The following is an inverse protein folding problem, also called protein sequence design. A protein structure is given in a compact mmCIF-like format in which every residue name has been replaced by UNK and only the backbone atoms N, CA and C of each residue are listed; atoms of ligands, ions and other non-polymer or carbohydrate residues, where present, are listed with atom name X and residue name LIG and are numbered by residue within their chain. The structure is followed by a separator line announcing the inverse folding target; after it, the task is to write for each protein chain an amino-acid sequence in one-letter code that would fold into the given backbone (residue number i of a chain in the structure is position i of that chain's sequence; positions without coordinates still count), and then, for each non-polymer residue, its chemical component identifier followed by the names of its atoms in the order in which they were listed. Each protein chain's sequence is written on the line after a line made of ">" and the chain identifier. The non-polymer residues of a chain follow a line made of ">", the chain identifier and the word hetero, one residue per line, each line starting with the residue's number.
data_IF_100835873882
#
_entry.id   IF_100835873882
#
_cell.length_a   1.000
_cell.length_b   1.000
_cell.length_c   1.000
_cell.angle_alpha   90.00
_cell.angle_beta   90.00
_cell.angle_gamma   90.00
#
_symmetry.space_group_name_H-M   'P 1'
#
loop_
_entity.id
_entity.type
_entity.pdbx_description
1 polymer ?
#
# COMPACT_ATOMS: atom_id res chain seq x y z
N UNK A 1 5.34 -8.73 -12.98
CA UNK A 1 3.41 -9.00 -12.89
C UNK A 1 3.58 -10.37 -12.32
N UNK A 2 2.12 -10.60 -11.45
CA UNK A 2 2.49 -12.16 -11.27
C UNK A 2 0.80 -12.74 -11.61
N UNK A 3 0.89 -13.79 -11.85
CA UNK A 3 -0.77 -14.28 -12.45
C UNK A 3 -1.03 -14.85 -10.82
N UNK A 4 -2.81 -14.11 -10.93
CA UNK A 4 -3.28 -14.57 -9.45
C UNK A 4 -3.50 -15.80 -8.54
N UNK A 5 -2.95 -17.27 -9.38
CA UNK A 5 -2.79 -18.33 -8.23
C UNK A 5 -1.53 -18.26 -8.36
N UNK A 6 -0.55 -17.30 -8.62
CA UNK A 6 1.38 -17.41 -8.26
C UNK A 6 1.86 -18.09 -9.13
N UNK A 7 1.51 -18.89 -10.20
CA UNK A 7 1.89 -19.71 -10.91
C UNK A 7 2.86 -19.21 -12.28
N UNK A 8 2.71 -17.63 -12.62
CA UNK A 8 3.46 -17.30 -13.65
C UNK A 8 3.83 -15.62 -13.01
N UNK A 9 4.57 -15.58 -13.87
CA UNK A 9 5.30 -14.10 -13.20
C UNK A 9 6.24 -13.94 -14.61
N UNK A 10 5.65 -11.93 -14.89
CA UNK A 10 6.33 -11.77 -15.97
C UNK A 10 7.14 -10.76 -15.35
N UNK A 11 8.43 -10.42 -16.04
CA UNK A 11 9.09 -9.33 -15.44
C UNK A 11 9.49 -8.36 -17.37
N UNK A 12 9.84 -6.97 -17.00
CA UNK A 12 10.05 -6.13 -17.73
C UNK A 12 12.43 -6.41 -17.25
N UNK A 13 13.12 -6.77 -18.78
CA UNK A 13 14.29 -6.40 -18.51
C UNK A 13 14.79 -5.73 -18.88
N UNK A 14 15.96 -4.92 -18.47
CA UNK A 14 16.55 -3.31 -18.41
C UNK A 14 17.88 -3.94 -19.01
N UNK A 15 18.44 -3.24 -20.02
CA UNK A 15 19.47 -2.94 -20.38
C UNK A 15 20.93 -2.09 -19.24
N UNK A 16 21.46 -2.76 -18.78
CA UNK A 16 22.65 -2.89 -17.45
C UNK A 16 23.12 -0.68 -18.13
N UNK A 17 23.72 -1.01 -19.58
CA UNK A 17 23.98 0.41 -19.95
C UNK A 17 23.32 1.67 -20.14
N UNK A 18 22.03 1.76 -20.52
CA UNK A 18 21.48 3.00 -21.12
C UNK A 18 20.00 2.70 -20.22
N UNK A 19 19.05 2.14 -18.67
CA UNK A 19 18.20 1.96 -18.25
C UNK A 19 16.71 2.00 -19.12
N UNK A 20 17.15 1.31 -20.64
CA UNK A 20 16.15 1.24 -21.49
C UNK A 20 15.44 -0.41 -21.21
N UNK A 21 13.85 -0.75 -21.11
CA UNK A 21 13.95 -1.93 -20.86
C UNK A 21 13.96 -2.82 -22.73
N UNK A 22 14.31 -3.91 -22.40
CA UNK A 22 14.46 -4.74 -23.93
C UNK A 22 14.12 -5.64 -24.02
N UNK A 23 12.75 -5.94 -23.15
CA UNK A 23 12.27 -6.86 -23.25
C UNK A 23 11.48 -7.34 -22.55
N UNK A 24 10.40 -8.36 -22.20
CA UNK A 24 9.29 -8.93 -21.38
C UNK A 24 9.90 -10.56 -21.29
N UNK A 25 10.11 -11.23 -19.95
CA UNK A 25 10.50 -12.76 -19.75
C UNK A 25 9.28 -12.94 -18.94
N UNK A 26 9.03 -14.33 -19.28
CA UNK A 26 8.25 -14.96 -18.07
C UNK A 26 9.05 -16.31 -17.56
N UNK A 27 8.21 -16.60 -16.64
CA UNK A 27 8.07 -17.64 -15.86
C UNK A 27 7.24 -18.14 -15.25
N UNK A 28 7.01 -19.77 -15.35
CA UNK A 28 6.69 -20.35 -14.57
C UNK A 28 6.88 -20.86 -13.19
N UNK A 29 6.18 -21.28 -12.39
CA UNK A 29 6.40 -22.38 -11.48
C UNK A 29 5.91 -23.86 -11.88
N UNK A 30 7.26 -24.74 -11.57
CA UNK A 30 7.07 -25.78 -11.60
C UNK A 30 6.48 -26.76 -10.19
N UNK A 31 5.51 -27.94 -10.39
CA UNK A 31 5.29 -28.49 -9.44
C UNK A 31 6.04 -28.44 -8.03
N UNK A 32 7.41 -28.85 -8.25
CA UNK A 32 8.31 -28.24 -6.85
C UNK A 32 8.81 -27.04 -6.72
N UNK A 33 8.01 -26.14 -6.92
CA UNK A 33 8.17 -25.20 -6.58
C UNK A 33 9.56 -24.15 -7.39
N UNK A 34 10.39 -24.71 -8.36
CA UNK A 34 11.29 -24.47 -9.20
C UNK A 34 10.55 -23.15 -10.62
N UNK A 35 11.58 -22.28 -10.62
CA UNK A 35 10.77 -21.72 -11.80
C UNK A 35 11.60 -21.81 -13.24
N UNK A 36 10.57 -22.30 -14.03
CA UNK A 36 11.26 -22.34 -15.65
C UNK A 36 10.73 -20.85 -16.58
N UNK A 37 12.04 -20.92 -17.20
CA UNK A 37 11.39 -19.68 -18.49
C UNK A 37 9.99 -19.94 -19.43
N UNK A 38 9.44 -19.38 -19.60
CA UNK A 38 8.19 -19.34 -20.35
C UNK A 38 8.55 -19.41 -22.09
N UNK A 39 8.89 -20.27 -22.63
CA UNK A 39 9.61 -19.61 -24.09
C UNK A 39 8.39 -19.45 -25.04
N UNK A 40 8.89 -18.20 -25.90
CA UNK A 40 8.05 -18.25 -27.22
C UNK A 40 7.47 -16.42 -26.62
N UNK A 41 7.98 -15.71 -25.58
CA UNK A 41 7.57 -14.81 -25.43
C UNK A 41 8.82 -13.30 -25.42
N UNK A 42 8.59 -13.70 -27.00
CA UNK A 42 9.26 -12.42 -27.38
C UNK A 42 8.87 -11.20 -27.77
N UNK A 43 8.98 -10.32 -26.54
CA UNK A 43 8.54 -9.02 -26.77
C UNK A 43 9.86 -8.18 -26.90
N UNK A 44 10.81 -9.03 -27.45
CA UNK A 44 11.84 -7.57 -27.88
C UNK A 44 11.51 -7.20 -28.63
N UNK A 45 11.39 -5.51 -28.33
CA UNK A 45 11.78 -4.87 -29.78
C UNK A 45 13.25 -3.81 -29.51
N UNK A 46 13.73 -3.94 -31.12
CA UNK A 46 14.66 -3.26 -31.55
C UNK A 46 14.53 -1.58 -31.15
N UNK A 47 13.33 -1.23 -31.79
CA UNK A 47 13.18 0.27 -32.09
C UNK A 47 11.69 1.04 -30.50
N UNK A 48 11.19 0.09 -29.95
CA UNK A 48 10.21 0.85 -29.04
C UNK A 48 10.88 -0.07 -27.60
N UNK A 49 10.73 1.06 -26.83
CA UNK A 49 11.60 1.10 -25.24
C UNK A 49 10.20 0.79 -24.51
N UNK A 50 9.47 -0.68 -23.94
CA UNK A 50 8.70 -0.42 -23.53
C UNK A 50 8.16 -0.51 -21.90
N UNK A 51 7.39 0.31 -21.71
CA UNK A 51 6.85 1.48 -20.60
C UNK A 51 6.63 0.59 -19.53
N UNK A 52 5.67 -0.25 -19.99
CA UNK A 52 5.00 -0.57 -18.34
C UNK A 52 4.15 -2.08 -19.14
N UNK A 53 3.59 -2.90 -17.92
CA UNK A 53 3.64 -4.22 -18.07
C UNK A 53 2.18 -4.40 -17.29
N UNK A 54 0.97 -5.46 -17.45
CA UNK A 54 -0.08 -5.42 -16.85
C UNK A 54 -0.86 -6.62 -16.61
N UNK A 55 -1.30 -7.69 -15.91
CA UNK A 55 -1.82 -9.04 -16.02
C UNK A 55 -3.15 -8.69 -15.72
N UNK A 56 -4.45 -9.18 -16.18
CA UNK A 56 -5.72 -9.25 -16.06
C UNK A 56 -5.87 -9.90 -15.00
N UNK A 57 -6.82 -10.18 -13.64
CA UNK A 57 -6.62 -10.22 -12.19
C UNK A 57 -7.72 -12.01 -12.81
N UNK A 58 -7.68 -12.10 -13.66
CA UNK A 58 -8.41 -13.52 -13.76
C UNK A 58 -7.01 -14.35 -14.99
N UNK A 59 -5.84 -13.69 -15.21
CA UNK A 59 -4.65 -14.42 -15.60
C UNK A 59 -4.56 -14.27 -17.63
N UNK A 60 -6.41 -14.49 -18.13
CA UNK A 60 -6.56 -14.28 -19.15
C UNK A 60 -6.23 -13.55 -20.63
N UNK A 61 -5.60 -12.10 -19.64
CA UNK A 61 -5.15 -11.17 -20.87
C UNK A 61 -3.86 -10.58 -19.97
N UNK A 62 -3.01 -10.45 -20.70
CA UNK A 62 -1.60 -9.67 -20.28
C UNK A 62 -1.82 -8.16 -21.42
N UNK A 63 -1.24 -6.97 -21.02
CA UNK A 63 -1.15 -5.75 -21.47
C UNK A 63 0.11 -5.59 -21.70
N UNK A 64 0.90 -4.84 -22.37
CA UNK A 64 2.18 -4.18 -22.41
C UNK A 64 2.02 -2.93 -23.24
N UNK A 65 2.78 -2.06 -22.98
CA UNK A 65 2.86 -0.47 -23.29
C UNK A 65 4.35 -0.30 -23.79
N UNK A 66 3.97 0.69 -24.71
CA UNK A 66 5.17 1.24 -25.60
C UNK A 66 4.85 2.82 -25.38
N UNK A 67 5.61 3.80 -25.74
CA UNK A 67 5.38 4.99 -25.59
C UNK A 67 4.03 5.60 -26.67
N UNK A 68 4.40 5.22 -27.63
CA UNK A 68 2.48 5.23 -28.51
C UNK A 68 1.49 4.18 -28.65
N UNK A 69 2.10 2.88 -28.06
CA UNK A 69 0.97 1.54 -28.51
C UNK A 69 0.38 0.57 -26.92
N UNK A 70 -0.45 0.43 -27.02
CA UNK A 70 -1.23 -0.37 -26.12
C UNK A 70 -1.58 -1.89 -26.76
N UNK A 71 -0.61 -2.82 -26.30
CA UNK A 71 -0.56 -4.48 -27.06
C UNK A 71 -1.50 -4.97 -25.84
N UNK A 72 -2.38 -6.35 -26.48
CA UNK A 72 -2.81 -7.14 -25.91
C UNK A 72 -2.98 -8.25 -26.21
N UNK A 73 -2.59 -9.13 -25.27
CA UNK A 73 -2.30 -10.41 -25.65
C UNK A 73 -2.92 -11.35 -25.19
N UNK A 74 -3.47 -12.70 -25.52
CA UNK A 74 -4.51 -13.61 -23.87
C UNK A 74 -2.99 -14.41 -23.71
N UNK A 75 -3.01 -14.61 -22.94
CA UNK A 75 -2.25 -15.64 -22.05
C UNK A 75 -2.89 -17.08 -22.23
N UNK A 76 -2.10 -18.45 -22.68
CA UNK A 76 -2.55 -19.35 -22.76
C UNK A 76 -1.94 -20.29 -21.81
N UNK A 77 -2.82 -22.10 -21.72
CA UNK A 77 -1.90 -22.68 -20.49
C UNK A 77 -0.90 -22.89 -19.95
N UNK A 78 0.42 -22.70 -20.94
CA UNK A 78 1.28 -22.55 -20.86
C UNK A 78 2.26 -21.36 -20.40
N UNK A 79 1.90 -20.18 -20.20
CA UNK A 79 1.76 -19.01 -19.90
C UNK A 79 2.60 -18.06 -20.82
N UNK A 80 1.98 -18.40 -22.21
CA UNK A 80 2.43 -17.99 -23.61
C UNK A 80 1.87 -16.90 -23.72
N UNK A 81 2.45 -15.71 -24.64
CA UNK A 81 1.61 -14.43 -24.69
C UNK A 81 1.27 -14.89 -26.36
N UNK A 82 -0.31 -14.73 -26.92
CA UNK A 82 -0.29 -14.23 -28.28
C UNK A 82 -1.07 -13.37 -28.23
N UNK A 83 -0.56 -12.04 -29.58
CA UNK A 83 -1.46 -11.14 -29.80
C UNK A 83 -2.96 -10.79 -30.50
N UNK A 84 -2.92 -10.12 -29.60
CA UNK A 84 -4.79 -10.40 -29.91
C UNK A 84 -5.42 -8.62 -30.83
N UNK A 85 -4.32 -7.42 -29.92
CA UNK A 85 -5.38 -6.14 -29.90
C UNK A 85 -3.96 -5.43 -29.88
N UNK A 86 -4.27 -3.87 -30.94
CA UNK A 86 -3.81 -3.33 -30.41
C UNK A 86 -4.53 -1.85 -30.42
N UNK A 87 -3.93 -1.00 -29.73
CA UNK A 87 -4.56 0.27 -29.52
C UNK A 87 -3.56 1.46 -29.64
N UNK A 88 -3.27 2.20 -30.22
CA UNK A 88 -2.37 3.78 -30.32
C UNK A 88 -3.35 4.81 -29.52
N UNK A 89 -2.14 5.39 -29.11
CA UNK A 89 -2.17 6.91 -28.39
C UNK A 89 -3.36 7.85 -29.39
N UNK A 90 -3.07 7.90 -30.76
CA UNK A 90 -4.06 8.46 -31.01
C UNK A 90 -5.36 7.96 -31.28
N UNK A 91 -5.93 7.40 -31.39
CA UNK A 91 -6.64 6.23 -30.61
C UNK A 91 -7.43 6.23 -29.30
N UNK A 92 -6.67 6.55 -28.37
CA UNK A 92 -7.01 7.24 -26.95
C UNK A 92 -7.13 8.52 -27.13
N UNK A 93 -7.22 9.33 -28.02
CA UNK A 93 -7.03 10.98 -28.07
C UNK A 93 -5.74 11.79 -27.66
N UNK A 94 -4.88 10.74 -27.63
CA UNK A 94 -3.63 11.51 -26.90
C UNK A 94 -2.32 11.75 -27.87
N UNK A 95 -2.80 11.94 -29.03
CA UNK A 95 -2.28 12.51 -30.00
C UNK A 95 -0.62 13.38 -29.18
N UNK A 96 0.55 13.67 -29.79
CA UNK A 96 2.00 14.09 -29.39
C UNK A 96 2.54 14.16 -27.94
N UNK A 97 1.67 13.15 -27.11
CA UNK A 97 2.46 13.04 -25.85
C UNK A 97 2.66 11.12 -25.60
N UNK A 98 3.65 11.17 -24.71
CA UNK A 98 3.70 9.47 -24.29
C UNK A 98 3.25 8.88 -23.51
N UNK A 99 2.94 7.63 -23.63
CA UNK A 99 2.09 6.58 -22.61
C UNK A 99 3.28 6.11 -21.75
N UNK A 100 3.13 5.72 -20.59
CA UNK A 100 3.98 5.84 -19.49
C UNK A 100 3.79 4.64 -18.15
N UNK A 101 2.54 4.34 -18.28
CA UNK A 101 1.88 3.20 -17.53
C UNK A 101 0.66 2.38 -17.84
N UNK A 102 0.52 1.47 -17.26
CA UNK A 102 -0.97 0.98 -17.51
C UNK A 102 -1.47 0.13 -16.40
N UNK A 103 -2.61 -0.40 -16.17
CA UNK A 103 -3.46 -0.94 -15.12
C UNK A 103 -4.60 -1.63 -15.34
N UNK A 104 -4.73 -2.75 -15.29
CA UNK A 104 -6.26 -3.24 -15.38
C UNK A 104 -6.80 -2.50 -14.12
N UNK A 105 -8.44 -2.88 -14.65
CA UNK A 105 -9.31 -2.85 -13.56
C UNK A 105 -9.26 -4.21 -12.64
N UNK A 106 -9.84 -4.43 -11.42
CA UNK A 106 -9.63 -4.93 -10.79
C UNK A 106 -10.74 -6.37 -10.73
N UNK A 107 -11.90 -5.86 -12.09
CA UNK A 107 -12.97 -6.99 -12.82
C UNK A 107 -12.61 -6.66 -14.44
N UNK A 108 -11.56 -6.35 -14.71
CA UNK A 108 -10.41 -6.73 -15.85
C UNK A 108 -11.54 -6.09 -17.02
N UNK A 109 -12.71 -5.39 -16.81
CA UNK A 109 -12.98 -4.78 -18.20
C UNK A 109 -12.62 -3.79 -18.65
N UNK A 110 -11.90 -3.26 -17.82
CA UNK A 110 -11.06 -2.25 -18.63
C UNK A 110 -9.71 -2.14 -18.06
N UNK A 111 -8.68 -1.32 -18.95
CA UNK A 111 -7.20 -1.05 -19.04
C UNK A 111 -7.09 0.79 -18.47
N UNK A 112 -6.76 0.82 -17.74
CA UNK A 112 -6.24 2.47 -17.37
C UNK A 112 -5.44 2.77 -18.16
N UNK A 113 -4.75 3.47 -18.73
CA UNK A 113 -3.77 4.00 -19.82
C UNK A 113 -3.52 5.48 -18.95
N UNK A 114 -2.29 5.69 -18.76
CA UNK A 114 -1.55 6.73 -18.18
C UNK A 114 -0.57 7.42 -19.25
N UNK A 115 -1.06 8.86 -19.66
CA UNK A 115 -0.39 9.52 -20.35
C UNK A 115 0.65 10.56 -19.24
N UNK A 116 2.04 11.01 -19.72
CA UNK A 116 2.68 11.79 -18.63
C UNK A 116 2.69 12.97 -20.19
N UNK A 117 2.65 14.12 -19.41
CA UNK A 117 3.09 15.75 -20.57
C UNK A 117 3.31 16.77 -19.44
N UNK A 118 4.41 17.21 -19.96
CA UNK A 118 4.38 18.65 -18.88
C UNK A 118 3.56 19.34 -19.38
N UNK A 119 2.77 19.73 -18.79
CA UNK A 119 1.64 20.30 -18.65
C UNK A 119 -0.11 20.45 -18.68
N UNK A 120 -0.82 20.92 -19.38
CA UNK A 120 -2.26 21.01 -19.18
C UNK A 120 -2.79 19.18 -19.32
N UNK A 121 -1.94 18.06 -20.64
CA UNK A 121 -2.50 17.28 -21.20
C UNK A 121 -2.07 15.97 -20.29
N UNK A 122 -1.81 15.78 -19.06
CA UNK A 122 -1.12 14.47 -18.29
C UNK A 122 -2.89 13.66 -18.43
N UNK A 123 -3.03 12.70 -18.08
CA UNK A 123 -4.44 11.90 -17.91
C UNK A 123 -4.13 10.85 -17.94
N UNK A 124 -5.56 10.27 -17.84
CA UNK A 124 -5.86 8.69 -17.80
C UNK A 124 -7.11 8.31 -19.40
N UNK A 125 -6.19 7.58 -19.88
CA UNK A 125 -7.73 6.75 -20.64
C UNK A 125 -7.89 5.86 -20.13
N UNK A 126 -9.86 5.38 -20.22
CA UNK A 126 -10.28 4.54 -19.57
C UNK A 126 -10.60 3.85 -20.87
N UNK A 127 -9.93 2.68 -21.38
CA UNK A 127 -10.41 1.54 -22.69
C UNK A 127 -10.73 0.69 -22.07
N UNK A 128 -11.80 -0.15 -22.89
CA UNK A 128 -12.73 -1.33 -22.28
C UNK A 128 -12.13 -2.07 -22.77
N UNK A 129 -12.24 -3.18 -22.26
CA UNK A 129 -11.96 -4.82 -23.16
C UNK A 129 -12.86 -5.57 -23.21
N UNK A 130 -13.39 -5.75 -24.19
CA UNK A 130 -14.54 -6.24 -24.77
C UNK A 130 -14.45 -7.57 -25.04
N UNK A 131 -15.38 -8.67 -25.23
CA UNK A 131 -15.47 -9.82 -25.58
C UNK A 131 -14.32 -9.50 -26.90
N UNK A 132 -13.36 -11.21 -26.09
CA UNK A 132 -12.54 -11.28 -27.83
C UNK A 132 -11.26 -10.75 -27.90
N UNK A 133 -11.04 -9.75 -26.46
CA UNK A 133 -10.48 -8.81 -26.07
C UNK A 133 -9.92 -7.39 -27.17
N UNK A 134 -11.12 -7.18 -27.74
CA UNK A 134 -11.48 -6.19 -28.16
C UNK A 134 -11.59 -4.92 -27.50
N UNK A 135 -10.44 -3.52 -28.00
CA UNK A 135 -10.23 -2.72 -27.28
C UNK A 135 -10.84 -1.24 -27.60
N UNK A 136 -11.78 -0.80 -26.64
CA UNK A 136 -12.63 0.74 -26.51
C UNK A 136 -12.80 1.68 -26.31
N UNK A 137 -12.19 3.02 -26.42
CA UNK A 137 -12.11 4.14 -25.75
C UNK A 137 -13.30 4.43 -25.09
N UNK A 138 -13.38 4.71 -24.17
CA UNK A 138 -14.50 4.70 -23.04
C UNK A 138 -14.34 6.36 -22.96
N UNK A 139 -13.66 6.70 -22.17
CA UNK A 139 -13.32 8.06 -21.54
C UNK A 139 -11.66 8.70 -21.74
N UNK A 140 -11.54 10.12 -22.03
CA UNK A 140 -10.04 10.62 -21.52
C UNK A 140 -10.21 11.86 -20.11
N UNK A 141 -9.62 11.02 -19.30
CA UNK A 141 -9.61 11.97 -18.41
C UNK A 141 -8.58 12.61 -18.51
N UNK A 142 -8.63 14.38 -18.09
CA UNK A 142 -7.62 14.85 -17.97
C UNK A 142 -8.29 16.40 -17.52
N UNK A 143 -7.43 17.30 -16.42
CA UNK A 143 -8.10 18.57 -15.54
C UNK A 143 -9.04 18.93 -15.88
N UNK A 144 -8.89 19.29 -17.21
CA UNK A 144 -10.16 20.44 -17.81
C UNK A 144 -11.87 19.31 -17.88
N UNK A 145 -11.54 18.03 -18.47
CA UNK A 145 -12.56 16.66 -18.44
C UNK A 145 -13.09 16.60 -16.85
N UNK A 146 -12.27 16.87 -15.74
CA UNK A 146 -12.73 16.14 -14.31
C UNK A 146 -13.17 17.75 -13.77
N UNK A 147 -12.80 18.95 -13.86
CA UNK A 147 -13.51 20.01 -13.51
C UNK A 147 -14.51 20.32 -14.30
N UNK A 148 -15.17 19.97 -15.38
CA UNK A 148 -16.19 19.89 -16.23
C UNK A 148 -17.31 18.82 -15.39
N UNK A 149 -16.84 17.95 -14.86
CA UNK A 149 -17.96 17.06 -14.19
C UNK A 149 -18.84 18.09 -13.23
N UNK A 150 -20.34 17.36 -13.31
CA UNK A 150 -21.33 17.81 -12.93
C UNK A 150 -21.31 17.34 -11.09
N UNK A 151 -20.26 16.19 -10.87
CA UNK A 151 -20.39 15.67 -9.83
C UNK A 151 -20.30 16.76 -8.03
N UNK A 152 -19.45 18.17 -8.45
CA UNK A 152 -19.38 19.08 -7.64
C UNK A 152 -17.85 19.03 -6.92
N UNK A 153 -17.07 17.85 -6.89
CA UNK A 153 -16.06 17.40 -6.36
C UNK A 153 -14.94 18.08 -7.79
N UNK A 154 -14.55 18.95 -7.07
CA UNK A 154 -13.22 19.56 -7.83
C UNK A 154 -11.69 19.48 -7.68
N UNK A 155 -11.18 19.13 -8.61
CA UNK A 155 -9.47 19.53 -8.47
C UNK A 155 -9.43 21.42 -8.75
N UNK A 156 -8.52 21.91 -7.49
CA UNK A 156 -8.28 23.43 -7.98
C UNK A 156 -8.02 23.93 -9.06
N UNK A 157 -8.73 25.05 -9.29
CA UNK A 157 -8.57 25.32 -11.15
C UNK A 157 -6.97 25.86 -11.06
N UNK A 158 -5.92 26.00 -10.44
CA UNK A 158 -4.53 26.42 -10.65
C UNK A 158 -4.13 25.16 -10.96
N UNK A 159 -4.35 24.10 -10.62
CA UNK A 159 -3.43 22.90 -10.85
C UNK A 159 -3.73 21.96 -11.74
N UNK A 160 -2.84 21.84 -12.69
CA UNK A 160 -3.12 20.79 -14.07
C UNK A 160 -3.17 19.32 -12.75
N UNK A 161 -3.07 18.12 -13.48
CA UNK A 161 -2.66 17.02 -13.25
C UNK A 161 -1.38 16.97 -14.31
N UNK A 162 -0.55 17.49 -13.63
CA UNK A 162 0.90 17.58 -14.08
C UNK A 162 1.59 16.12 -14.21
N UNK A 163 1.46 15.40 -13.33
CA UNK A 163 1.88 14.39 -13.00
C UNK A 163 1.00 13.20 -12.38
N UNK A 164 0.15 12.37 -13.31
CA UNK A 164 -0.27 10.79 -12.63
C UNK A 164 0.96 10.14 -12.54
N UNK A 165 0.80 9.45 -11.03
CA UNK A 165 2.12 8.99 -10.30
C UNK A 165 1.29 7.41 -10.53
N UNK A 166 0.77 7.39 -9.39
CA UNK A 166 0.02 5.78 -8.53
C UNK A 166 -1.40 5.56 -8.96
N UNK A 167 -1.77 4.68 -9.69
CA UNK A 167 -3.20 4.12 -10.01
C UNK A 167 -3.04 2.57 -9.60
N UNK A 168 -4.52 2.66 -8.88
CA UNK A 168 -4.98 1.45 -8.41
C UNK A 168 -6.46 0.81 -8.46
N UNK A 169 -6.53 -0.07 -8.63
CA UNK A 169 -8.48 -0.19 -9.24
C UNK A 169 -8.92 -1.02 -7.80
N UNK A 170 -10.00 -0.74 -7.37
CA UNK A 170 -10.52 -1.78 -6.40
C UNK A 170 -10.69 -3.32 -6.87
N UNK A 171 -10.79 -4.29 -6.09
CA UNK A 171 -10.95 -5.54 -6.99
C UNK A 171 -12.72 -5.62 -7.38
N UNK A 172 -13.24 -5.22 -7.14
CA UNK A 172 -14.93 -4.93 -7.89
C UNK A 172 -14.67 -4.49 -9.36
N UNK A 173 -13.35 -4.09 -9.29
CA UNK A 173 -13.49 -2.59 -10.62
C UNK A 173 -14.02 -1.52 -10.16
N UNK A 174 -15.15 -1.11 -9.07
CA UNK A 174 -15.99 -0.31 -8.83
C UNK A 174 -15.67 1.17 -8.96
N UNK A 175 -14.04 1.35 -7.97
CA UNK A 175 -13.68 2.37 -7.53
C UNK A 175 -12.15 2.57 -8.25
N UNK A 176 -11.26 3.43 -8.73
CA UNK A 176 -10.16 3.96 -8.82
C UNK A 176 -9.39 5.59 -8.19
N UNK A 177 -8.47 4.78 -7.41
CA UNK A 177 -7.33 5.80 -6.70
C UNK A 177 -6.47 6.05 -7.54
N UNK A 178 -6.41 7.29 -7.83
CA UNK A 178 -5.16 8.23 -8.28
C UNK A 178 -4.03 9.00 -7.71
N UNK A 179 -2.75 8.89 -7.74
CA UNK A 179 -2.21 9.72 -7.17
C UNK A 179 -1.99 10.68 -7.74
N UNK A 180 -1.84 12.28 -7.94
CA UNK A 180 -1.83 13.31 -8.91
C UNK A 180 -0.77 14.45 -7.98
N UNK A 181 -0.07 15.09 -8.72
CA UNK A 181 0.57 16.11 -8.06
C UNK A 181 0.60 17.27 -9.54
N UNK A 182 0.55 18.68 -9.24
CA UNK A 182 0.27 19.50 -9.79
C UNK A 182 1.04 20.58 -9.47
N UNK A 183 1.82 21.04 -10.92
CA UNK A 183 2.78 21.89 -11.23
C UNK A 183 3.30 22.63 -10.29
N UNK A 184 2.23 23.38 -9.39
CA UNK A 184 2.89 24.20 -7.95
C UNK A 184 2.65 23.70 -6.79
N UNK A 185 2.92 22.07 -6.79
CA UNK A 185 3.42 21.23 -5.78
C UNK A 185 2.01 20.96 -4.98
N UNK A 186 0.65 20.74 -5.22
CA UNK A 186 -0.19 20.47 -4.86
C UNK A 186 -0.43 19.14 -4.96
N UNK A 187 -1.03 18.12 -4.10
CA UNK A 187 -0.88 16.68 -3.91
C UNK A 187 -2.45 16.33 -4.04
N UNK A 188 -2.67 15.35 -5.01
CA UNK A 188 -4.07 15.09 -4.89
C UNK A 188 -4.47 13.15 -4.30
N UNK A 189 -5.02 12.59 -3.70
CA UNK A 189 -5.58 11.02 -3.99
C UNK A 189 -6.91 11.79 -4.56
N UNK A 190 -7.07 10.99 -5.84
CA UNK A 190 -8.50 11.18 -6.64
C UNK A 190 -9.16 10.14 -6.16
N UNK A 191 -10.31 9.66 -5.50
CA UNK A 191 -11.72 8.67 -6.03
C UNK A 191 -12.15 8.80 -7.20
N UNK A 192 -12.36 7.67 -7.47
CA UNK A 192 -13.17 7.95 -8.88
C UNK A 192 -14.12 6.35 -8.59
N UNK A 193 -15.29 6.60 -9.09
CA UNK A 193 -16.55 5.83 -8.93
C UNK A 193 -16.99 5.30 -10.47
N UNK A 194 -16.42 4.08 -10.55
CA UNK A 194 -17.27 3.69 -12.30
C UNK A 194 -18.24 3.46 -11.99
N UNK A 195 -18.86 3.68 -13.63
CA UNK A 195 -20.48 3.99 -13.91
C UNK A 195 -20.77 3.05 -14.50
N UNK A 196 -22.49 2.43 -14.97
CA UNK A 196 -22.45 1.59 -15.80
C UNK A 196 -22.12 1.29 -16.97
N UNK A 197 -21.80 2.79 -17.64
CA UNK A 197 -21.15 2.76 -18.70
C UNK A 197 -19.46 2.66 -19.27
N UNK A 198 -19.34 2.64 -17.71
CA UNK A 198 -17.72 2.18 -17.67
C UNK A 198 -16.77 3.49 -17.66
N UNK A 199 -17.73 4.26 -17.77
CA UNK A 199 -16.75 6.13 -17.33
C UNK A 199 -16.72 6.32 -16.21
N UNK A 200 -16.16 6.99 -15.63
CA UNK A 200 -15.60 7.64 -14.19
C UNK A 200 -15.89 8.94 -14.02
N UNK A 201 -15.98 9.11 -12.65
CA UNK A 201 -16.59 10.17 -12.06
C UNK A 201 -16.08 10.27 -11.06
N UNK A 202 -15.47 11.25 -10.60
CA UNK A 202 -14.78 12.07 -9.51
C UNK A 202 -15.45 12.63 -8.42
N UNK A 203 -15.37 11.26 -7.28
CA UNK A 203 -15.89 11.21 -6.19
C UNK A 203 -15.87 11.71 -4.90
N UNK A 204 -14.03 12.02 -4.72
CA UNK A 204 -13.39 12.76 -3.69
C UNK A 204 -12.19 13.23 -4.32
N UNK A 205 -11.73 14.22 -3.95
CA UNK A 205 -10.20 14.65 -4.10
C UNK A 205 -9.80 15.00 -2.53
N UNK A 206 -8.96 14.21 -2.07
CA UNK A 206 -8.08 13.97 -0.96
C UNK A 206 -6.36 14.70 -1.15
N UNK A 207 -6.47 16.01 -0.41
CA UNK A 207 -5.14 16.52 -0.85
C UNK A 207 -3.91 15.90 0.77
N UNK A 208 -2.95 15.36 -0.05
CA UNK A 208 -2.18 14.73 0.44
C UNK A 208 -0.69 15.41 0.69
N UNK A 209 -0.63 16.65 0.13
CA UNK A 209 0.57 17.61 0.37
C UNK A 209 0.85 18.78 -0.23
N UNK A 210 1.18 19.41 -0.17
CA UNK A 210 1.85 21.22 -1.14
C UNK A 210 3.07 21.46 -0.66
N UNK A 211 3.83 22.24 -1.73
CA UNK A 211 5.13 22.33 -1.56
C UNK A 211 5.46 24.28 -1.16
N UNK A 212 4.45 24.50 -1.15
CA UNK A 212 4.81 26.51 -1.48
C UNK A 212 3.81 26.69 -0.39
N UNK A 213 3.87 27.44 0.38
CA UNK A 213 3.23 27.90 1.50
C UNK A 213 2.30 27.28 2.19
N UNK A 214 1.72 26.46 2.44
CA UNK A 214 0.79 25.83 3.11
C UNK A 214 1.41 24.73 4.78
N UNK A 215 1.14 24.92 5.07
CA UNK A 215 1.61 24.66 6.66
C UNK A 215 0.76 23.02 6.61
N UNK A 216 1.47 22.04 6.36
CA UNK A 216 1.51 20.57 6.06
C UNK A 216 2.65 20.22 5.67
N UNK A 217 3.16 19.24 6.14
CA UNK A 217 4.28 17.86 5.46
C UNK A 217 3.90 17.81 3.65
N UNK A 218 4.59 17.99 2.94
CA UNK A 218 4.63 17.79 1.48
C UNK A 218 4.80 16.18 1.23
N UNK A 219 3.34 15.57 1.30
CA UNK A 219 3.97 14.32 1.18
C UNK A 219 3.96 13.88 -1.06
N UNK A 220 5.11 13.70 -1.36
CA UNK A 220 5.15 12.80 -2.38
C UNK A 220 4.68 11.38 -2.53
N UNK A 221 3.68 10.88 -3.22
CA UNK A 221 3.57 9.34 -3.15
C UNK A 221 4.16 8.89 -4.28
N UNK A 222 4.85 8.11 -4.10
CA UNK A 222 5.42 7.03 -4.94
C UNK A 222 5.10 5.95 -5.61
N UNK A 223 3.97 5.29 -4.86
CA UNK A 223 3.41 3.51 -4.73
C UNK A 223 1.92 3.63 -4.40
N UNK A 224 1.16 3.21 -5.05
CA UNK A 224 -0.15 2.93 -4.12
C UNK A 224 -0.33 1.62 -4.11
N UNK A 225 -1.06 0.67 -3.23
CA UNK A 225 -1.82 -0.99 -2.98
C UNK A 225 -2.69 -0.51 -2.20
N UNK A 226 -3.98 -1.14 -2.77
CA UNK A 226 -5.16 -1.93 -2.20
C UNK A 226 -4.89 -3.27 -1.67
N UNK A 227 -5.14 -3.25 0.09
CA UNK A 227 -4.88 -4.67 0.46
C UNK A 227 -6.14 -5.46 0.07
N UNK A 228 -5.76 -6.52 -0.10
CA UNK A 228 -6.99 -7.99 -0.80
C UNK A 228 -8.02 -7.77 -0.35
N UNK A 229 -8.39 -7.38 0.46
CA UNK A 229 -10.07 -6.65 1.06
C UNK A 229 -10.62 -5.73 0.86
N UNK A 230 -9.53 -4.89 0.18
CA UNK A 230 -10.42 -3.75 -0.21
C UNK A 230 -10.41 -2.61 0.67
N UNK A 231 -10.36 -2.88 2.33
CA UNK A 231 -10.43 -2.04 3.17
C UNK A 231 -9.22 -1.13 3.20
N UNK A 232 -8.29 -1.33 2.88
CA UNK A 232 -7.18 -0.69 3.40
C UNK A 232 -6.61 -0.08 2.34
N UNK A 233 -5.52 1.23 2.09
CA UNK A 233 -4.80 1.53 1.08
C UNK A 233 -3.28 2.08 1.33
N UNK A 234 -2.36 1.35 0.91
CA UNK A 234 -1.14 2.01 1.62
C UNK A 234 -0.48 2.82 0.38
N UNK A 235 -0.14 4.12 0.67
CA UNK A 235 1.08 4.79 -0.43
C UNK A 235 1.98 5.01 -0.02
N UNK A 236 3.38 4.66 -0.42
CA UNK A 236 4.99 5.02 -0.27
C UNK A 236 5.15 6.53 -0.41
N UNK A 237 5.74 6.98 0.44
CA UNK A 237 6.07 8.15 0.16
C UNK A 237 7.89 8.72 0.13
N UNK A 238 8.31 9.72 -0.80
CA UNK A 238 9.37 10.02 -1.28
C UNK A 238 10.73 10.33 0.12
N UNK A 239 9.49 10.66 1.30
CA UNK A 239 10.35 11.26 2.19
C UNK A 239 10.22 9.74 3.81
N UNK A 240 10.20 8.48 2.88
CA UNK A 240 10.24 7.32 3.71
C UNK A 240 9.56 6.76 4.64
N UNK A 241 8.01 7.67 4.13
CA UNK A 241 6.91 6.92 5.06
C UNK A 241 6.05 6.00 4.35
N UNK A 242 5.32 5.06 5.04
CA UNK A 242 3.99 4.68 4.38
C UNK A 242 2.79 5.28 4.88
N UNK A 243 1.66 5.66 4.38
CA UNK A 243 0.98 6.53 4.98
C UNK A 243 -0.23 5.50 4.70
N UNK A 244 -1.27 5.16 5.50
CA UNK A 244 -2.45 4.32 5.47
C UNK A 244 -3.50 4.87 5.43
N UNK A 245 -4.80 4.82 4.77
CA UNK A 245 -6.15 5.05 4.58
C UNK A 245 -7.39 3.95 4.60
N UNK A 246 -8.01 4.11 5.48
CA UNK A 246 -9.08 3.23 5.22
C UNK A 246 -10.26 3.57 3.88
N UNK A 247 -10.44 2.60 3.66
CA UNK A 247 -11.58 2.64 2.23
C UNK A 247 -12.83 2.21 3.06
N UNK A 248 -13.95 3.32 2.87
CA UNK A 248 -15.38 3.27 3.03
C UNK A 248 -16.06 1.63 1.70
N UNK A 249 -16.45 0.75 2.81
CA UNK A 249 -16.76 -0.29 1.50
C UNK A 249 -17.74 0.27 0.42
N UNK A 250 -18.69 1.28 0.47
CA UNK A 250 -20.05 1.87 -0.39
C UNK A 250 -19.51 2.72 -0.59
N UNK A 251 -18.94 3.55 -0.62
CA UNK A 251 -18.16 4.82 -1.24
C UNK A 251 -16.86 4.82 -1.96
N UNK A 252 -16.24 3.61 -1.41
CA UNK A 252 -14.79 3.95 -1.93
C UNK A 252 -13.85 5.23 -1.13
N UNK A 253 -14.73 5.71 -0.29
CA UNK A 253 -14.28 7.19 0.06
C UNK A 253 -12.83 7.25 1.06
N UNK A 254 -11.66 7.55 0.85
CA UNK A 254 -10.41 7.40 1.90
C UNK A 254 -10.39 8.12 3.14
N UNK A 255 -10.06 8.21 4.24
CA UNK A 255 -10.14 8.41 5.23
C UNK A 255 -8.56 7.79 5.84
N UNK A 256 -7.93 9.01 5.71
CA UNK A 256 -6.14 8.49 6.53
C UNK A 256 -5.95 8.15 7.71
N UNK A 257 -5.78 6.84 8.30
CA UNK A 257 -5.70 5.98 9.38
C UNK A 257 -4.36 6.15 10.06
N UNK A 258 -3.64 6.26 9.50
CA UNK A 258 -1.76 6.58 9.85
C UNK A 258 -0.83 6.52 9.50
N UNK A 259 0.57 6.33 9.43
CA UNK A 259 1.41 6.61 8.91
C UNK A 259 2.95 5.60 9.46
N UNK A 260 3.22 4.79 8.67
CA UNK A 260 4.71 3.87 9.19
C UNK A 260 6.39 4.61 8.71
N UNK A 261 6.51 5.01 9.27
CA UNK A 261 8.07 5.49 9.23
C UNK A 261 8.42 4.17 9.28
N UNK A 262 9.67 4.09 7.89
CA UNK A 262 10.70 3.33 7.25
C UNK A 262 12.25 3.78 8.09
N UNK A 263 12.20 5.23 8.53
CA UNK A 263 13.62 5.55 8.36
C UNK A 263 14.13 6.21 7.33
N UNK A 264 15.37 6.42 7.54
CA UNK A 264 16.22 7.29 6.50
C UNK A 264 16.38 6.62 4.82
N UNK A 265 16.20 5.30 5.34
CA UNK A 265 16.15 4.54 3.67
C UNK A 265 15.05 4.78 2.69
N UNK A 266 14.06 5.47 3.29
CA UNK A 266 12.95 5.54 2.47
C UNK A 266 12.31 3.85 2.10
N UNK A 267 10.91 3.83 1.78
CA UNK A 267 10.44 2.69 1.06
C UNK A 267 10.51 2.94 -0.66
N UNK A 268 10.89 1.89 -1.03
CA UNK A 268 10.81 1.48 -2.27
C UNK A 268 9.84 1.11 -3.22
N UNK A 269 9.87 0.58 -3.92
CA UNK A 269 8.55 -0.65 -4.37
C UNK A 269 8.41 -1.61 -2.77
N UNK A 270 6.82 -1.61 -3.26
CA UNK A 270 6.78 -2.51 -2.15
C UNK A 270 5.10 -3.14 -2.26
N UNK A 271 4.72 -4.10 -1.86
CA UNK A 271 3.76 -5.14 -2.33
C UNK A 271 3.29 -5.13 -0.26
N UNK A 272 2.12 -5.17 -0.86
CA UNK A 272 0.95 -6.20 0.86
C UNK A 272 0.77 -7.26 0.28
N UNK A 273 0.79 -7.76 1.40
CA UNK A 273 0.51 -9.54 1.62
C UNK A 273 -1.19 -9.62 1.44
N UNK A 274 -1.96 -10.83 0.63
CA UNK A 274 -2.73 -11.23 0.32
C UNK A 274 -3.86 -11.02 1.67
N UNK A 275 -3.16 -11.14 3.05
CA UNK A 275 -4.05 -10.85 4.39
C UNK A 275 -4.08 -9.78 4.48
N UNK A 276 -3.10 -8.49 4.11
CA UNK A 276 -3.12 -7.31 4.25
C UNK A 276 -2.70 -6.68 5.47
N UNK A 277 -1.86 -7.60 6.04
CA UNK A 277 -1.06 -7.68 7.26
C UNK A 277 -0.12 -7.24 7.44
N UNK A 278 0.58 -8.16 6.54
CA UNK A 278 2.27 -7.47 6.07
C UNK A 278 3.00 -6.75 4.74
N UNK A 279 3.61 -5.74 4.71
CA UNK A 279 3.85 -5.03 3.44
C UNK A 279 5.40 -5.35 3.39
N UNK A 280 5.99 -5.81 2.19
CA UNK A 280 7.34 -6.00 1.99
C UNK A 280 7.46 -5.04 0.96
N UNK A 281 8.53 -3.87 1.49
CA UNK A 281 9.14 -3.20 0.58
C UNK A 281 11.26 -3.16 0.34
N UNK A 282 11.45 -2.80 -0.72
CA UNK A 282 12.72 -2.73 -1.02
C UNK A 282 13.32 -1.29 -0.11
N UNK A 283 14.27 -1.31 0.41
CA UNK A 283 14.55 -0.04 0.42
C UNK A 283 16.11 -0.04 0.18
N UNK A 284 16.51 1.02 -0.67
CA UNK A 284 17.39 1.41 -1.54
C UNK A 284 18.38 0.23 -1.74
N UNK A 285 19.36 0.32 -1.91
CA UNK A 285 20.30 -1.50 -2.33
C UNK A 285 20.63 -2.48 -1.12
N UNK A 286 19.87 -2.33 -0.24
CA UNK A 286 20.29 -2.91 1.42
C UNK A 286 18.74 -4.43 1.35
N UNK A 287 18.27 -4.71 0.62
CA UNK A 287 17.27 -5.59 0.70
C UNK A 287 16.17 -5.58 0.39
N UNK A 288 15.27 -6.61 0.74
CA UNK A 288 14.15 -6.84 1.31
C UNK A 288 13.26 -6.76 2.55
N UNK A 289 12.72 -6.17 2.95
CA UNK A 289 12.06 -5.83 4.51
C UNK A 289 10.76 -5.84 4.00
N UNK A 290 10.55 -5.86 5.45
CA UNK A 290 8.60 -6.42 5.73
C UNK A 290 8.15 -5.49 6.91
N UNK A 291 7.63 -4.41 6.87
CA UNK A 291 6.78 -4.02 8.13
C UNK A 291 5.32 -4.57 8.41
N UNK A 292 4.76 -4.75 9.65
CA UNK A 292 3.14 -5.06 9.54
C UNK A 292 2.16 -3.68 9.62
N UNK A 293 1.16 -4.03 8.46
CA UNK A 293 0.24 -3.06 8.60
C UNK A 293 -0.16 -2.65 9.88
N UNK A 294 -0.72 -1.13 10.03
CA UNK A 294 -1.07 -0.45 10.90
C UNK A 294 -2.59 -1.12 11.51
N UNK A 295 -2.89 -2.05 12.51
CA UNK A 295 -4.05 -2.98 12.74
C UNK A 295 -5.53 -1.42 13.27
N UNK A 296 -6.06 -1.61 12.88
CA UNK A 296 -7.23 -0.69 13.04
C UNK A 296 -7.73 -1.21 14.36
N UNK A 297 -7.99 -0.84 15.16
CA UNK A 297 -8.72 -1.39 16.80
C UNK A 297 -9.02 -0.58 17.00
N UNK A 298 -10.79 -1.39 16.96
CA UNK A 298 -11.78 -0.69 17.43
C UNK A 298 -11.84 -0.51 18.97
N UNK A 299 -11.96 0.26 19.30
CA UNK A 299 -12.38 0.29 21.15
C UNK A 299 -13.72 0.37 21.22
N UNK A 300 -14.49 0.00 22.32
CA UNK A 300 -15.62 -0.26 22.93
C UNK A 300 -15.42 0.46 24.63
N UNK A 301 -15.97 1.60 24.85
CA UNK A 301 -16.29 2.07 25.79
C UNK A 301 -15.07 3.23 26.58
N UNK A 302 -14.06 2.74 27.54
CA UNK A 302 -12.88 3.83 28.00
C UNK A 302 -11.71 2.55 27.33
N UNK A 303 -12.13 1.92 26.93
CA UNK A 303 -10.55 1.09 26.70
C UNK A 303 -10.47 0.43 25.31
N UNK A 304 -8.82 0.41 24.87
CA UNK A 304 -8.97 -0.44 23.50
C UNK A 304 -8.04 -1.97 23.87
N UNK A 305 -7.74 -2.99 23.55
CA UNK A 305 -7.56 -4.22 23.67
C UNK A 305 -6.18 -4.09 22.70
N UNK A 306 -5.34 -2.92 23.07
CA UNK A 306 -4.05 -2.56 21.71
C UNK A 306 -3.30 -4.22 22.42
N UNK A 307 -3.00 -4.76 23.21
CA UNK A 307 -2.39 -6.15 23.33
C UNK A 307 -2.55 -7.56 22.07
N UNK A 308 -3.70 -7.29 21.83
CA UNK A 308 -4.43 -8.37 21.05
C UNK A 308 -3.23 -8.57 19.51
N UNK A 309 -3.18 -7.31 19.27
CA UNK A 309 -2.25 -6.98 18.02
C UNK A 309 -0.70 -6.50 18.12
N UNK A 310 -0.39 -6.96 19.41
CA UNK A 310 1.25 -6.87 19.42
C UNK A 310 1.41 -8.23 19.65
N UNK A 311 1.92 -8.42 18.56
CA UNK A 311 2.31 -9.92 18.05
C UNK A 311 4.18 -9.68 17.89
N UNK A 312 4.61 -9.50 18.89
CA UNK A 312 6.45 -9.26 18.90
C UNK A 312 7.11 -11.04 18.16
N UNK A 313 7.09 -10.22 16.80
CA UNK A 313 8.07 -11.49 16.26
C UNK A 313 9.37 -11.71 16.14
N UNK A 314 10.36 -11.61 16.48
CA UNK A 314 11.42 -12.08 15.59
C UNK A 314 11.69 -13.07 16.06
N UNK A 315 11.59 -13.66 14.36
CA UNK A 315 11.88 -14.95 14.31
C UNK A 315 12.73 -15.94 14.66
N UNK A 316 13.77 -15.15 15.05
CA UNK A 316 15.01 -15.59 15.40
C UNK A 316 15.36 -15.35 16.60
N UNK A 317 14.23 -15.59 17.81
CA UNK A 317 14.55 -15.22 19.14
C UNK A 317 14.06 -16.33 19.65
N UNK A 318 14.64 -17.11 20.61
CA UNK A 318 14.35 -18.49 21.35
C UNK A 318 13.86 -18.04 22.74
N UNK A 319 14.81 -16.52 23.20
CA UNK A 319 14.35 -16.36 24.39
C UNK A 319 14.06 -14.86 24.20
N UNK A 320 13.29 -14.49 25.00
CA UNK A 320 12.76 -12.95 25.46
C UNK A 320 13.26 -12.50 26.89
N UNK A 321 14.33 -12.73 27.55
CA UNK A 321 15.13 -12.57 28.40
C UNK A 321 16.10 -10.80 28.29
N UNK A 322 15.77 -9.84 29.14
CA UNK A 322 16.21 -8.36 28.83
C UNK A 322 15.12 -7.86 28.12
N UNK A 323 14.48 -7.98 27.43
CA UNK A 323 13.62 -7.16 26.21
C UNK A 323 12.72 -6.52 26.74
N UNK A 324 12.52 -4.88 26.68
CA UNK A 324 12.05 -3.69 26.80
C UNK A 324 10.99 -3.50 25.58
N UNK A 325 9.83 -3.09 26.11
CA UNK A 325 8.85 -2.57 25.61
C UNK A 325 8.23 -1.62 25.63
N UNK A 326 8.34 -0.63 25.01
CA UNK A 326 7.15 0.86 25.14
C UNK A 326 6.34 1.15 24.62
N UNK A 327 5.25 1.81 25.13
CA UNK A 327 4.10 2.11 23.80
C UNK A 327 3.53 4.06 24.58
N UNK A 328 3.50 4.37 23.82
CA UNK A 328 3.35 6.01 23.79
C UNK A 328 1.95 5.85 22.37
N UNK A 329 2.11 7.47 22.79
CA UNK A 329 1.15 8.31 21.78
C UNK A 329 2.34 8.18 20.53
N UNK A 330 1.83 8.44 19.02
CA UNK A 330 3.03 8.43 18.14
C UNK A 330 3.59 10.36 18.29
N UNK A 331 4.56 10.56 18.26
CA UNK A 331 4.71 11.60 18.60
C UNK A 331 5.16 12.69 20.39
N UNK A 332 5.15 11.74 20.76
CA UNK A 332 5.37 11.62 22.20
C UNK A 332 4.38 11.44 23.19
N UNK A 333 4.76 10.63 24.55
CA UNK A 333 3.59 10.55 25.81
C UNK A 333 2.56 11.87 25.76
N UNK A 334 1.66 11.31 26.45
CA UNK A 334 0.52 12.20 26.77
C UNK A 334 -0.08 12.16 28.08
N UNK A 335 0.25 12.82 28.91
CA UNK A 335 0.32 12.48 30.65
C UNK A 335 -1.07 12.29 30.86
N UNK A 336 -2.15 12.35 29.89
CA UNK A 336 -3.44 11.96 30.23
C UNK A 336 -4.12 10.35 29.87
N UNK A 337 -2.92 9.75 29.15
CA UNK A 337 -3.23 8.14 28.51
C UNK A 337 -2.83 7.31 29.38
N UNK A 338 -3.88 6.28 29.11
CA UNK A 338 -3.58 5.25 30.57
C UNK A 338 -3.58 3.93 30.11
N UNK A 339 -2.75 3.02 30.71
CA UNK A 339 -3.09 1.78 30.49
C UNK A 339 -3.02 0.68 31.34
N UNK A 340 -4.00 -0.34 31.37
CA UNK A 340 -3.66 -1.39 32.14
C UNK A 340 -4.05 -2.56 31.19
N UNK A 341 -4.45 -3.98 32.22
CA UNK A 341 -4.12 -5.29 32.13
C UNK A 341 -5.22 -5.87 32.01
N UNK A 342 -5.57 -6.61 31.02
CA UNK A 342 -6.57 -7.99 30.82
C UNK A 342 -6.26 -8.91 31.93
N UNK A 343 -7.40 -9.51 32.57
CA UNK A 343 -7.45 -10.72 33.15
C UNK A 343 -7.04 -11.41 32.36
N UNK A 344 -5.77 -12.14 32.65
CA UNK A 344 -5.15 -13.50 31.65
C UNK A 344 -5.13 -14.27 32.48
N UNK A 345 -6.03 -15.57 32.44
CA UNK A 345 -5.36 -16.66 33.09
C UNK A 345 -3.87 -17.58 33.18
N UNK A 346 -3.60 -17.44 34.39
CA UNK A 346 -2.45 -18.22 34.97
C UNK A 346 -0.99 -16.74 34.85
N UNK A 347 -1.61 -15.52 34.60
CA UNK A 347 -1.06 -14.23 34.56
C UNK A 347 -1.48 -13.42 35.73
N UNK A 348 -0.35 -12.37 36.74
CA UNK A 348 -0.74 -11.36 37.64
C UNK A 348 0.03 -10.54 37.13
N UNK A 349 -0.79 -9.26 36.96
CA UNK A 349 -0.20 -7.89 36.51
C UNK A 349 -0.45 -6.68 38.09
N UNK A 350 0.50 -7.24 38.96
CA UNK A 350 -0.06 -6.05 40.22
C UNK A 350 1.54 -5.47 40.66
N UNK A 351 1.06 -3.87 41.11
CA UNK A 351 2.27 -3.33 41.71
C UNK A 351 3.60 -3.11 41.18
N UNK A 352 3.36 -3.38 39.55
CA UNK A 352 4.58 -2.71 38.64
C UNK A 352 4.92 -4.34 38.46
N UNK A 353 4.84 -5.68 38.68
CA UNK A 353 5.09 -6.46 38.96
C UNK A 353 4.83 -7.52 37.62
N UNK A 354 4.98 -8.27 36.67
CA UNK A 354 4.76 -9.64 35.78
C UNK A 354 4.83 -11.01 36.39
N UNK A 355 4.01 -11.42 37.10
CA UNK A 355 3.99 -12.83 37.40
C UNK A 355 3.44 -13.82 37.12
N UNK A 356 3.94 -15.25 36.45
CA UNK A 356 3.47 -16.46 35.71
C UNK A 356 2.77 -17.30 36.42
N UNK A 357 1.80 -18.32 36.47
CA UNK A 357 1.48 -19.41 37.09
C UNK A 357 1.71 -19.92 37.75
N UNK A 358 3.13 -20.14 38.02
CA UNK A 358 4.16 -20.70 38.91
C UNK A 358 4.31 -19.93 39.94
N UNK A 359 4.22 -18.46 40.22
CA UNK A 359 4.48 -17.37 41.02
C UNK A 359 6.16 -16.81 40.39
N UNK A 360 6.43 -17.52 39.67
CA UNK A 360 7.33 -16.48 38.88
C UNK A 360 7.19 -15.59 38.46
N UNK A 361 8.67 -14.50 38.82
CA UNK A 361 8.39 -12.70 38.00
C UNK A 361 9.09 -13.06 37.06
N UNK A 362 8.56 -12.56 36.35
CA UNK A 362 8.55 -12.75 34.44
C UNK A 362 9.24 -11.43 34.29
N UNK A 363 8.70 -10.23 34.53
CA UNK A 363 9.30 -9.26 34.13
C UNK A 363 8.83 -7.30 35.66
N UNK A 364 8.93 -6.92 34.93
CA UNK A 364 8.29 -5.47 35.60
C UNK A 364 7.66 -4.77 34.08
N UNK A 365 6.68 -3.79 34.80
CA UNK A 365 5.88 -2.95 34.27
C UNK A 365 6.17 -1.24 35.13
N UNK A 366 5.91 -0.37 34.22
CA UNK A 366 5.36 1.30 34.72
C UNK A 366 4.73 1.97 33.97
N UNK A 367 3.73 2.74 34.33
CA UNK A 367 2.83 3.84 33.41
C UNK A 367 3.48 4.67 33.74
N UNK A 368 4.51 5.87 33.16
CA UNK A 368 4.81 7.11 33.68
C UNK A 368 4.25 8.27 32.97
N UNK A 369 3.70 9.37 32.71
CA UNK A 369 3.53 10.15 32.13
C UNK A 369 2.81 9.85 30.48
N UNK A 370 2.02 9.14 30.94
CA UNK A 370 1.46 8.38 29.72
C UNK A 370 2.11 7.21 28.69
N UNK A 371 3.20 6.96 28.96
CA UNK A 371 3.87 5.92 28.59
C UNK A 371 4.02 4.56 29.15
N UNK A 372 4.03 3.16 28.83
CA UNK A 372 4.09 2.51 29.32
C UNK A 372 5.20 1.40 29.16
N UNK A 373 6.09 1.10 29.80
CA UNK A 373 7.18 0.89 29.90
C UNK A 373 6.99 -1.24 30.64
N UNK A 374 7.11 -2.17 29.63
CA UNK A 374 7.50 -3.27 30.12
C UNK A 374 9.13 -3.77 30.01
N UNK A 375 9.29 -4.63 31.03
CA UNK A 375 10.86 -4.97 31.19
C UNK A 375 10.72 -6.49 31.27
N UNK A 376 10.80 -7.47 30.64
CA UNK A 376 11.47 -9.08 30.68
C UNK A 376 12.41 -9.50 31.57
N UNK A 377 12.68 -9.49 32.47
CA UNK A 377 13.87 -9.80 33.38
C UNK A 377 14.05 -11.26 33.79
N UNK A 378 13.31 -12.45 33.30
CA UNK A 378 13.42 -13.86 33.19
C UNK A 378 13.43 -14.58 31.52
N UNK A 379 13.56 -15.91 31.57
CA UNK A 379 13.80 -15.86 30.04
C UNK A 379 11.92 -16.53 29.86
N UNK A 380 11.91 -16.39 28.70
CA UNK A 380 10.51 -16.48 28.22
C UNK A 380 10.32 -16.99 27.14
N UNK A 381 9.52 -18.23 26.86
CA UNK A 381 9.75 -18.17 25.44
C UNK A 381 8.40 -17.50 24.16
N UNK A 382 8.16 -17.91 23.25
CA UNK A 382 7.22 -17.11 22.56
C UNK A 382 5.93 -16.67 22.51
N UNK A 383 5.30 -18.16 22.98
CA UNK A 383 4.21 -17.94 23.71
C UNK A 383 4.09 -17.55 25.08
N UNK A 384 4.81 -17.01 26.00
CA UNK A 384 4.44 -16.35 27.21
C UNK A 384 4.95 -14.90 26.84
N UNK A 385 5.43 -14.77 25.81
CA UNK A 385 5.57 -13.52 25.78
C UNK A 385 4.71 -12.16 24.95
N UNK A 386 4.33 -13.10 23.48
CA UNK A 386 2.61 -13.22 23.53
C UNK A 386 1.61 -12.67 24.63
N UNK A 387 1.50 -13.96 25.32
CA UNK A 387 0.38 -13.62 26.22
C UNK A 387 0.55 -12.43 26.73
N UNK A 388 1.43 -12.22 27.81
CA UNK A 388 1.97 -11.36 28.37
C UNK A 388 1.92 -9.61 27.50
N UNK A 389 2.24 -10.18 26.38
CA UNK A 389 1.55 -8.70 24.97
C UNK A 389 0.02 -8.61 25.37
N UNK A 390 -0.41 -9.76 24.82
CA UNK A 390 -2.29 -9.81 24.42
C UNK A 390 -2.67 -9.25 25.42
N UNK A 391 -2.33 -8.92 26.88
CA UNK A 391 -3.32 -8.64 28.25
C UNK A 391 -2.99 -7.14 28.01
N UNK A 392 -2.45 -6.41 27.08
CA UNK A 392 -2.09 -4.86 27.17
C UNK A 392 -3.26 -4.01 26.91
N UNK A 393 -4.34 -3.54 27.84
CA UNK A 393 -5.10 -2.32 27.21
C UNK A 393 -4.85 -1.00 27.59
N UNK A 394 -4.98 -0.33 26.52
CA UNK A 394 -4.90 1.13 26.12
C UNK A 394 -6.48 2.05 26.77
N UNK A 395 -6.30 2.71 27.78
CA UNK A 395 -7.36 3.32 28.49
C UNK A 395 -7.49 4.73 27.76
N UNK A 396 -8.47 5.08 27.26
CA UNK A 396 -8.87 6.34 26.50
C UNK A 396 -9.27 7.39 27.18
N UNK A 397 -8.14 8.20 27.26
CA UNK A 397 -8.74 9.55 27.88
C UNK A 397 -10.18 10.08 27.35
N UNK A 398 -11.20 10.69 28.30
CA UNK A 398 -12.58 10.65 28.07
C UNK A 398 -12.69 12.52 27.40
N UNK A 399 -11.64 13.26 27.45
CA UNK A 399 -11.12 14.02 26.39
C UNK A 399 -10.80 13.96 25.35
N UNK A 400 -10.34 13.01 24.77
CA UNK A 400 -9.94 12.13 23.59
C UNK A 400 -11.19 12.52 22.53
N UNK A 401 -11.31 13.20 21.60
CA UNK A 401 -12.34 12.98 20.49
C UNK A 401 -11.50 12.85 19.19
N UNK A 402 -11.70 11.58 18.43
CA UNK A 402 -10.83 11.08 17.31
C UNK A 402 -9.69 9.69 17.35
N UNK A 403 -9.39 9.66 16.48
CA UNK A 403 -8.08 8.72 16.46
C UNK A 403 -6.50 8.76 17.20
N UNK A 404 -6.55 7.80 18.23
CA UNK A 404 -4.79 7.69 18.81
C UNK A 404 -4.39 6.96 17.77
N UNK A 405 -3.01 7.54 17.63
CA UNK A 405 -2.10 6.62 17.37
C UNK A 405 -1.17 6.31 18.22
N UNK A 406 -0.86 5.30 18.18
CA UNK A 406 0.10 4.50 19.40
C UNK A 406 1.41 3.92 18.79
N UNK A 407 2.40 4.06 19.21
CA UNK A 407 3.76 3.92 18.68
C UNK A 407 4.72 3.12 19.92
N UNK A 408 4.45 1.22 19.44
CA UNK A 408 5.54 0.20 19.92
C UNK A 408 6.82 0.19 19.81
N UNK A 409 7.33 0.70 20.49
CA UNK A 409 9.14 0.42 20.72
C UNK A 409 9.41 -1.02 21.11
N UNK A 410 10.37 -2.05 20.65
CA UNK A 410 11.05 -3.14 21.06
C UNK A 410 12.38 -2.77 21.45
N UNK A 411 13.21 -2.76 22.35
CA UNK A 411 14.58 -3.00 22.28
C UNK A 411 15.07 -4.51 22.59
N UNK A 412 15.75 -5.24 21.62
CA UNK A 412 16.04 -6.44 21.88
C UNK A 412 17.63 -6.49 23.35
N UNK A 413 17.70 -7.41 23.37
CA UNK A 413 19.02 -7.56 24.60
C UNK A 413 20.49 -7.28 23.68
N UNK A 414 20.17 -6.85 22.79
CA UNK A 414 21.81 -6.52 21.94
C UNK A 414 21.69 -5.32 21.24
N UNK A 415 20.28 -4.68 22.14
CA UNK A 415 19.83 -3.01 21.67
C UNK A 415 19.72 -2.67 20.69
N UNK A 416 19.45 -3.58 19.55
CA UNK A 416 18.42 -3.08 18.32
C UNK A 416 16.74 -2.67 18.99
N UNK A 417 16.25 -1.69 17.57
CA UNK A 417 14.95 -1.18 18.18
C UNK A 417 14.12 -1.26 17.22
N UNK A 418 13.28 -1.79 17.53
CA UNK A 418 11.94 -2.18 16.16
C UNK A 418 10.59 -1.05 17.01
N UNK A 419 10.35 -0.30 16.09
CA UNK A 419 9.24 0.79 16.26
C UNK A 419 8.24 0.36 15.69
N UNK A 420 7.34 -0.07 15.55
CA UNK A 420 5.80 -0.11 14.93
C UNK A 420 4.47 0.61 15.89
N UNK A 421 3.81 1.53 14.66
CA UNK A 421 3.00 2.34 15.06
C UNK A 421 1.30 1.68 14.86
N UNK A 422 0.31 2.01 15.72
CA UNK A 422 -0.82 1.27 16.02
C UNK A 422 -1.57 2.51 16.21
N UNK A 423 -2.90 2.74 15.14
CA UNK A 423 -3.97 3.32 15.28
C UNK A 423 -5.08 2.84 15.88
N UNK A 424 -6.17 3.68 16.75
CA UNK A 424 -7.57 3.37 17.45
C UNK A 424 -8.48 4.04 17.63
#
# INVERSE_FOLDING_TARGET
>A
VVSADGSSVYVKAISGENSFVIGVHGFMADADGTWSPIEGIDLTSESDSWQDISLDPSGKYFAALTEDTLYLYTVDADGSLKLISQFTRDEMNFADQNLTAIKFSGDGKSIYVQKDSMGDKSGIAVVAVGEGGSLNLVQSLNYETINADESGVKVDDEFMLWKVGSVVSSADGQHLYVYSASAIGSRYVLTFEKNDDGTLTLVQSLTVGADYGFEGESISIQEMHLSSDGKLLFASTEDGKMVEYTVDALSGFLTKAGSIDAGTEGFGKFIVSSDGKNIYFNSGSQGVYSASALPQIPYTGNSAEVGKYLSGVDADVEDYQDFSITIERNGGANASDGFSFAKTIGYTFADGVITGADGTQLGSYSVEGGKLTITFTGSLNHDVFNTVLGAVKYDVPSDVAGEVVLKVTMIDNVGKSDAQNFSG
#
